data_IF_592562109103
#
_entry.id   IF_592562109103
#
_cell.length_a   1.000
_cell.length_b   1.000
_cell.length_c   1.000
_cell.angle_alpha   90.00
_cell.angle_beta   90.00
_cell.angle_gamma   90.00
#
_symmetry.space_group_name_H-M   'P 1'
#
loop_
_entity.id
_entity.type
_entity.pdbx_description
1 polymer ?
#
# COMPACT_ATOMS: atom_id res chain seq x y z
N UNK A 1 11.89 27.20 -11.70
CA UNK A 1 12.12 26.01 -11.28
C UNK A 1 12.80 24.22 -11.83
N UNK A 2 13.32 23.81 -11.48
CA UNK A 2 14.27 22.82 -11.88
C UNK A 2 14.02 21.45 -11.17
N UNK A 3 13.09 21.19 -11.63
CA UNK A 3 12.08 19.61 -11.50
C UNK A 3 12.69 18.62 -12.64
N UNK A 4 12.44 17.25 -12.45
CA UNK A 4 12.66 16.38 -13.92
C UNK A 4 11.95 15.66 -13.26
N UNK A 5 10.92 15.90 -14.36
CA UNK A 5 8.97 15.57 -14.24
C UNK A 5 8.40 15.79 -15.28
N UNK A 6 8.20 14.83 -16.17
CA UNK A 6 7.41 15.14 -17.41
C UNK A 6 5.77 16.06 -17.17
N UNK A 7 5.20 15.41 -16.43
CA UNK A 7 3.65 15.89 -15.87
C UNK A 7 3.63 16.20 -14.51
N UNK A 8 3.36 17.14 -13.66
CA UNK A 8 2.50 17.00 -12.31
C UNK A 8 1.68 16.36 -11.91
N UNK A 9 0.65 15.79 -13.15
CA UNK A 9 -0.56 14.87 -12.94
C UNK A 9 -0.22 13.56 -12.66
N UNK A 10 0.67 13.15 -13.24
CA UNK A 10 1.32 11.93 -13.62
C UNK A 10 2.27 11.46 -12.39
N UNK A 11 2.66 12.22 -11.59
CA UNK A 11 4.40 11.88 -10.97
C UNK A 11 4.18 10.94 -10.60
N UNK A 12 3.14 10.06 -10.24
CA UNK A 12 3.05 8.87 -8.61
C UNK A 12 3.26 7.67 -10.31
N UNK A 13 2.39 7.89 -11.31
CA UNK A 13 2.44 7.11 -12.12
C UNK A 13 3.82 7.02 -13.02
N UNK A 14 4.74 7.80 -13.05
CA UNK A 14 5.39 8.12 -13.77
C UNK A 14 6.80 7.52 -12.86
N UNK A 15 6.76 7.67 -11.82
CA UNK A 15 7.62 7.37 -10.98
C UNK A 15 7.67 5.55 -10.39
N UNK A 16 6.01 4.98 -10.67
CA UNK A 16 5.83 3.82 -10.51
C UNK A 16 5.74 2.92 -11.59
N UNK A 17 6.06 3.71 -13.04
CA UNK A 17 6.14 3.44 -14.19
C UNK A 17 7.53 2.58 -14.15
N UNK A 18 8.73 3.91 -13.38
CA UNK A 18 9.79 4.20 -13.88
C UNK A 18 10.69 3.03 -12.79
N UNK A 19 9.53 2.82 -11.74
CA UNK A 19 10.32 1.23 -10.68
C UNK A 19 9.89 -0.01 -11.57
N UNK A 20 9.01 -0.03 -12.42
CA UNK A 20 8.79 -1.15 -12.77
C UNK A 20 9.50 -1.91 -14.02
N UNK A 21 9.82 -0.48 -14.87
CA UNK A 21 10.87 -0.85 -15.70
C UNK A 21 12.02 -1.21 -15.21
N UNK A 22 12.97 -0.24 -13.79
CA UNK A 22 14.44 -0.76 -13.21
C UNK A 22 14.08 -1.94 -12.70
N UNK A 23 12.93 -2.41 -11.85
CA UNK A 23 13.05 -3.37 -11.15
C UNK A 23 12.15 -4.84 -11.54
N UNK A 24 12.41 -5.12 -12.85
CA UNK A 24 10.86 -6.20 -13.63
C UNK A 24 11.41 -7.25 -13.07
N UNK A 25 12.63 -7.63 -12.82
CA UNK A 25 12.55 -9.22 -12.04
C UNK A 25 11.86 -9.38 -10.89
N UNK A 26 12.06 -8.28 -10.10
CA UNK A 26 11.43 -8.31 -8.57
C UNK A 26 9.91 -7.71 -8.52
N UNK A 27 9.50 -6.57 -8.97
CA UNK A 27 8.19 -6.25 -8.72
C UNK A 27 7.15 -6.27 -10.29
N UNK A 28 6.06 -5.94 -9.95
CA UNK A 28 4.82 -5.78 -11.28
C UNK A 28 4.17 -4.51 -10.35
N UNK A 29 3.71 -3.52 -11.59
CA UNK A 29 2.69 -2.62 -10.87
C UNK A 29 1.61 -2.15 -11.74
N UNK A 30 0.79 -2.23 -10.98
CA UNK A 30 -0.91 -1.72 -11.43
C UNK A 30 -1.00 -0.28 -11.14
N UNK A 31 -1.05 0.30 -12.77
CA UNK A 31 -0.68 2.28 -12.70
C UNK A 31 -1.88 2.80 -12.59
N UNK A 32 -3.03 2.26 -12.55
CA UNK A 32 -4.30 2.43 -12.39
C UNK A 32 -4.79 2.05 -10.99
N UNK A 33 -4.08 1.69 -10.29
CA UNK A 33 -4.50 1.44 -8.79
C UNK A 33 -3.46 1.81 -7.59
N UNK A 34 -2.14 1.73 -8.69
CA UNK A 34 -1.18 2.34 -7.86
C UNK A 34 -0.81 1.66 -6.94
N UNK A 35 -0.72 0.30 -7.83
CA UNK A 35 0.09 -0.51 -6.66
C UNK A 35 1.25 -0.24 -6.95
N UNK A 36 2.84 -1.15 -6.10
CA UNK A 36 3.67 -2.24 -6.47
C UNK A 36 3.44 -3.42 -5.60
N UNK A 37 3.67 -4.42 -6.79
CA UNK A 37 3.23 -5.74 -6.20
C UNK A 37 4.42 -6.71 -6.24
N UNK A 38 5.50 -7.65 -5.17
CA UNK A 38 5.83 -8.47 -5.55
C UNK A 38 5.63 -9.42 -6.48
N UNK A 39 6.32 -9.78 -7.43
CA UNK A 39 6.02 -10.31 -8.91
C UNK A 39 5.84 -11.67 -8.56
N UNK A 40 6.68 -12.40 -7.03
CA UNK A 40 6.49 -13.85 -7.03
C UNK A 40 5.00 -14.22 -6.67
N UNK A 41 4.53 -14.94 -6.58
CA UNK A 41 3.23 -15.29 -5.87
C UNK A 41 3.48 -15.23 -4.48
N UNK A 42 2.66 -14.83 -3.61
CA UNK A 42 2.60 -15.10 -2.13
C UNK A 42 2.82 -17.04 -2.29
N UNK A 43 3.61 -17.58 -1.54
CA UNK A 43 3.35 -18.55 -1.02
C UNK A 43 2.40 -19.41 -0.34
N UNK A 44 1.93 -20.85 -0.54
CA UNK A 44 0.88 -20.85 0.18
C UNK A 44 0.92 -20.97 2.09
N UNK A 45 0.39 -20.52 2.31
CA UNK A 45 0.39 -20.70 3.84
C UNK A 45 1.63 -19.46 4.55
N UNK A 46 1.85 -18.01 3.83
CA UNK A 46 2.58 -17.14 4.09
C UNK A 46 1.54 -16.03 4.36
N UNK A 47 2.11 -15.16 5.33
CA UNK A 47 0.95 -13.87 5.70
C UNK A 47 1.43 -12.77 4.54
N UNK A 48 0.56 -12.60 3.71
CA UNK A 48 0.83 -11.12 3.45
C UNK A 48 0.97 -9.82 3.92
N UNK A 49 2.04 -9.60 3.89
CA UNK A 49 2.65 -7.95 4.28
C UNK A 49 2.24 -6.85 3.57
N UNK A 50 1.31 -5.98 4.22
CA UNK A 50 0.69 -5.00 3.21
C UNK A 50 1.29 -3.66 3.92
N UNK A 51 1.59 -2.57 2.75
CA UNK A 51 2.02 -1.31 3.56
C UNK A 51 1.73 -0.17 2.57
N UNK A 52 1.65 1.26 2.62
CA UNK A 52 1.56 1.96 1.99
C UNK A 52 1.28 3.70 2.46
N UNK A 53 1.14 4.42 2.05
CA UNK A 53 1.09 5.98 2.24
C UNK A 53 0.79 7.29 1.17
N UNK A 54 1.32 8.21 1.47
CA UNK A 54 1.42 9.39 0.60
C UNK A 54 2.91 8.93 -0.48
N UNK A 55 2.82 9.81 -1.81
CA UNK A 55 4.16 9.04 -2.43
C UNK A 55 5.16 10.59 -2.48
N UNK A 56 4.40 11.49 -0.98
CA UNK A 56 5.47 12.44 -1.44
C UNK A 56 6.89 12.06 -0.22
N UNK A 57 6.59 11.12 0.79
CA UNK A 57 7.88 10.52 1.21
C UNK A 57 8.92 9.96 0.67
N UNK A 58 9.07 9.80 -0.42
CA UNK A 58 10.32 9.19 -1.48
C UNK A 58 9.88 7.76 -1.56
N UNK A 59 8.75 7.39 -2.29
CA UNK A 59 8.13 5.72 -2.80
C UNK A 59 8.68 5.10 -1.71
N UNK A 60 9.03 4.88 -0.16
CA UNK A 60 9.34 4.55 0.74
C UNK A 60 8.80 2.73 0.66
N UNK A 61 7.25 3.08 0.38
CA UNK A 61 7.14 1.64 0.70
C UNK A 61 7.05 0.75 -0.57
N UNK A 62 7.28 1.36 -1.78
CA UNK A 62 7.37 0.57 -2.81
C UNK A 62 9.15 0.07 -3.03
N UNK A 63 10.21 0.99 -2.32
CA UNK A 63 11.25 0.05 -2.49
C UNK A 63 11.57 -0.73 -1.43
N UNK A 64 10.51 -1.06 -0.99
CA UNK A 64 10.26 -2.63 0.47
C UNK A 64 9.92 -3.69 -0.10
N UNK A 65 8.97 -3.83 -0.94
CA UNK A 65 8.64 -4.55 -1.80
C UNK A 65 9.40 -6.10 -2.83
N UNK A 66 9.44 -6.99 -2.24
CA UNK A 66 10.13 -8.16 -2.47
C UNK A 66 10.50 -8.96 -1.45
N UNK A 67 11.09 -10.00 -1.70
CA UNK A 67 11.42 -11.22 -1.14
C UNK A 67 11.50 -10.86 0.76
N UNK A 68 10.98 -11.86 1.08
CA UNK A 68 11.18 -11.61 3.35
C UNK A 68 10.76 -10.20 3.62
N UNK A 69 10.02 -9.27 2.63
CA UNK A 69 9.88 -7.94 3.08
C UNK A 69 7.91 -7.57 2.90
N UNK A 70 7.79 -6.33 1.86
CA UNK A 70 6.77 -6.48 1.76
C UNK A 70 6.24 -7.09 0.45
N UNK A 71 5.04 -7.86 0.68
CA UNK A 71 4.14 -8.30 -0.47
C UNK A 71 3.53 -7.07 -1.45
N UNK A 72 2.89 -6.37 -0.96
CA UNK A 72 2.54 -5.17 -1.92
C UNK A 72 2.32 -3.48 -1.01
N UNK A 73 3.32 -2.88 -1.58
CA UNK A 73 2.35 -1.57 -1.40
C UNK A 73 1.73 -0.85 -2.25
N UNK A 74 0.71 -0.04 -1.47
CA UNK A 74 -0.11 1.11 -1.87
C UNK A 74 0.20 2.55 -1.95
N UNK A 75 -0.11 3.06 -3.15
CA UNK A 75 0.58 4.33 -3.57
C UNK A 75 -0.60 5.09 -3.27
N UNK A 76 -0.63 6.45 -2.16
CA UNK A 76 -1.60 7.62 -2.48
C UNK A 76 -1.19 8.20 -3.56
N UNK A 77 -1.61 9.90 -3.62
CA UNK A 77 -0.99 11.13 -3.74
C UNK A 77 0.24 11.66 -3.15
N UNK A 78 0.28 12.61 -3.82
CA UNK A 78 1.67 13.90 -3.30
C UNK A 78 1.20 13.94 -1.77
N UNK A 79 1.68 13.77 -0.65
CA UNK A 79 0.78 14.40 0.59
C UNK A 79 -0.22 13.86 1.22
N UNK A 80 -1.00 12.86 0.19
CA UNK A 80 -2.16 12.18 0.32
C UNK A 80 -2.71 10.31 0.51
N UNK A 81 -2.73 10.39 2.05
CA UNK A 81 -2.92 8.49 1.53
C UNK A 81 -3.50 8.29 0.67
N UNK A 82 -3.31 6.59 0.45
CA UNK A 82 -4.51 6.04 -0.28
C UNK A 82 -5.71 6.41 -0.39
N UNK A 83 -6.37 5.68 -1.33
CA UNK A 83 -7.81 5.09 -0.76
C UNK A 83 -8.36 3.71 -0.17
N UNK A 84 -9.58 3.84 0.74
CA UNK A 84 -9.60 2.39 0.88
C UNK A 84 -9.99 1.47 -0.08
N UNK A 85 -10.24 2.05 -1.32
CA UNK A 85 -10.94 1.39 -2.55
C UNK A 85 -9.70 0.86 -3.05
N UNK A 86 -8.54 1.46 -3.35
CA UNK A 86 -7.56 0.79 -3.53
C UNK A 86 -6.54 -0.03 -2.85
N UNK A 87 -6.48 0.30 -1.32
CA UNK A 87 -5.86 -0.30 -0.73
C UNK A 87 -6.75 -1.93 -0.28
N UNK A 88 -8.15 -1.94 -0.64
CA UNK A 88 -8.86 -3.15 -0.40
C UNK A 88 -8.90 -3.83 -1.71
N UNK A 89 -8.58 -3.42 -3.05
CA UNK A 89 -8.07 -3.98 -4.70
C UNK A 89 -6.84 -5.63 -3.75
N UNK A 90 -5.64 -4.99 -3.26
CA UNK A 90 -4.57 -5.58 -2.88
C UNK A 90 -4.84 -6.87 -2.43
N UNK A 91 -6.14 -6.51 -1.54
CA UNK A 91 -6.77 -7.78 0.00
C UNK A 91 -7.22 -8.92 -1.24
N UNK A 92 -7.75 -8.76 -2.33
CA UNK A 92 -8.43 -9.76 -2.90
C UNK A 92 -7.47 -11.09 -3.17
N UNK A 93 -6.47 -11.40 -2.86
CA UNK A 93 -4.92 -12.02 -3.53
C UNK A 93 -4.28 -12.86 -2.28
N UNK A 94 -4.70 -12.13 -1.38
CA UNK A 94 -4.16 -12.39 -0.23
C UNK A 94 -4.95 -13.65 1.03
N UNK A 95 -4.51 -14.00 1.84
CA UNK A 95 -5.33 -14.92 2.90
C UNK A 95 -5.47 -14.39 4.12
N UNK A 96 -4.08 -13.82 4.37
CA UNK A 96 -3.94 -13.26 6.05
C UNK A 96 -3.02 -11.72 5.63
N UNK A 97 -3.16 -11.20 5.90
CA UNK A 97 -2.71 -9.81 5.40
C UNK A 97 -2.38 -8.71 6.85
N UNK A 98 -0.83 -8.34 6.93
CA UNK A 98 -1.05 -7.73 7.76
C UNK A 98 -0.36 -5.96 6.98
N UNK A 99 -1.35 -4.70 7.88
CA UNK A 99 -1.46 -3.80 7.53
C UNK A 99 -0.10 -2.90 8.26
N UNK A 100 0.61 -2.34 7.99
CA UNK A 100 1.71 -1.57 8.23
C UNK A 100 1.27 -0.40 7.69
N UNK A 101 0.96 0.44 8.65
CA UNK A 101 0.48 2.03 8.90
C UNK A 101 1.04 2.74 9.50
N UNK A 102 2.27 3.61 9.20
CA UNK A 102 2.49 5.36 9.47
C UNK A 102 1.46 6.06 9.81
N UNK A 103 1.66 6.91 10.57
CA UNK A 103 0.63 8.12 10.92
C UNK A 103 0.19 9.13 9.51
N UNK A 104 1.05 8.65 8.09
CA UNK A 104 0.68 8.90 6.99
C UNK A 104 -0.11 7.96 6.28
N UNK A 105 -0.37 7.07 6.63
CA UNK A 105 -1.56 5.97 6.08
C UNK A 105 -2.58 6.55 6.93
N UNK A 106 -3.81 6.94 6.70
CA UNK A 106 -4.63 7.59 7.42
C UNK A 106 -5.41 6.24 8.65
N UNK A 107 -5.12 6.65 9.76
CA UNK A 107 -5.50 5.59 10.59
C UNK A 107 -7.23 5.16 10.47
N UNK A 108 -7.80 6.07 9.61
CA UNK A 108 -9.34 5.90 9.37
C UNK A 108 -9.34 4.91 8.25
N UNK A 109 -8.86 4.82 7.13
CA UNK A 109 -8.86 4.43 5.79
C UNK A 109 -8.24 3.15 6.24
N UNK A 110 -7.16 2.67 6.96
CA UNK A 110 -6.50 1.38 7.62
C UNK A 110 -8.01 0.54 8.38
N UNK A 111 -8.02 1.38 9.52
CA UNK A 111 -9.53 0.74 10.25
C UNK A 111 -10.94 0.43 9.29
N UNK A 112 -11.12 1.33 8.20
CA UNK A 112 -12.20 1.01 7.63
C UNK A 112 -12.05 -0.48 6.54
N UNK A 113 -10.60 -0.58 6.23
CA UNK A 113 -10.25 -1.75 5.44
C UNK A 113 -10.33 -2.74 6.09
N UNK A 114 -10.02 -3.15 7.54
CA UNK A 114 -9.78 -3.97 8.35
C UNK A 114 -11.78 -4.52 8.68
N UNK A 115 -12.21 -3.34 8.49
CA UNK A 115 -13.86 -3.57 8.83
C UNK A 115 -14.64 -3.91 7.55
N UNK A 116 -13.99 -3.94 6.71
CA UNK A 116 -15.05 -4.12 5.44
C UNK A 116 -14.35 -4.36 3.90
N UNK A 117 -13.16 -4.37 4.26
CA UNK A 117 -12.42 -5.28 2.68
C UNK A 117 -12.30 -4.34 1.43
N UNK A 118 -12.24 -3.37 1.67
CA UNK A 118 -12.41 -1.84 0.49
C UNK A 118 -13.73 -2.30 -0.21
N UNK A 119 -14.53 -2.84 -0.11
CA UNK A 119 -15.91 -3.13 -0.77
C UNK A 119 -17.09 -1.80 -0.22
N UNK A 120 -16.83 -1.17 0.27
CA UNK A 120 -18.10 -0.22 1.08
C UNK A 120 -18.91 -1.17 1.68
N UNK A 121 -18.90 -1.97 1.96
CA UNK A 121 -19.83 -2.68 3.03
C UNK A 121 -19.11 -3.82 4.06
N UNK A 122 -19.55 -3.59 5.24
CA UNK A 122 -19.17 -4.49 6.65
C UNK A 122 -18.72 -6.05 5.61
N UNK A 123 -17.98 -6.65 5.69
CA UNK A 123 -18.25 -7.99 5.51
C UNK A 123 -19.23 -8.85 6.12
N UNK A 124 -19.65 -9.82 4.93
CA UNK A 124 -20.77 -10.70 6.05
C UNK A 124 -20.07 -11.88 6.56
N UNK A 125 -20.75 -12.46 7.17
CA UNK A 125 -19.92 -13.76 8.50
C UNK A 125 -19.64 -14.59 7.06
N UNK A 126 -19.89 -14.81 6.19
CA UNK A 126 -18.96 -15.53 5.30
C UNK A 126 -17.73 -15.27 4.63
N UNK A 127 -18.00 -13.84 4.25
CA UNK A 127 -16.77 -13.76 3.72
C UNK A 127 -15.37 -12.85 4.79
N UNK A 128 -16.08 -12.37 5.97
CA UNK A 128 -15.57 -12.58 7.26
C UNK A 128 -14.38 -13.82 7.68
N UNK A 129 -14.84 -14.67 7.03
CA UNK A 129 -14.40 -16.16 7.47
C UNK A 129 -13.05 -16.70 7.15
N UNK A 130 -12.70 -15.75 5.82
CA UNK A 130 -11.64 -16.15 5.10
C UNK A 130 -10.23 -15.39 5.07
N UNK A 131 -10.77 -14.04 5.96
CA UNK A 131 -9.51 -13.04 5.85
C UNK A 131 -9.23 -12.59 7.34
N UNK A 132 -7.72 -13.09 7.59
CA UNK A 132 -7.21 -12.85 8.92
C UNK A 132 -6.64 -11.14 9.32
N UNK A 133 -6.80 -10.09 9.26
CA UNK A 133 -6.71 -8.76 9.11
C UNK A 133 -5.77 -8.38 10.36
N UNK A 134 -4.52 -8.39 10.53
CA UNK A 134 -4.12 -7.67 11.87
C UNK A 134 -3.39 -6.41 11.38
N UNK A 135 -3.44 -5.33 12.31
CA UNK A 135 -3.11 -3.60 11.78
C UNK A 135 -1.93 -3.43 13.24
N UNK A 136 -0.61 -3.30 12.56
CA UNK A 136 -0.07 -2.36 13.14
C UNK A 136 0.25 -1.12 12.84
N UNK A 137 0.17 0.12 14.08
CA UNK A 137 0.44 1.29 13.56
C UNK A 137 1.84 1.99 14.37
N UNK A 138 3.10 1.89 13.42
CA UNK A 138 4.38 2.79 13.34
C UNK A 138 3.54 4.16 13.91
N UNK A 139 4.07 4.26 15.16
CA UNK A 139 4.32 5.48 16.26
C UNK A 139 5.62 6.08 16.56
N UNK A 140 6.53 6.05 15.80
CA UNK A 140 8.19 5.64 16.12
C UNK A 140 8.68 7.80 16.49
N UNK A 141 7.51 8.85 16.05
CA UNK A 141 7.92 10.33 16.18
C UNK A 141 7.55 10.91 16.86
N UNK A 142 8.96 11.07 17.86
CA UNK A 142 8.42 11.59 19.34
C UNK A 142 8.75 13.44 19.46
N UNK A 143 8.16 13.77 18.67
CA UNK A 143 8.34 14.99 18.07
C UNK A 143 6.49 16.17 18.20
N UNK A 144 6.20 16.13 19.47
CA UNK A 144 4.68 16.69 19.88
C UNK A 144 4.55 18.07 18.74
N UNK A 145 3.53 18.30 18.16
CA UNK A 145 3.12 19.61 17.01
C UNK A 145 3.44 20.68 18.11
N UNK A 146 4.51 21.60 18.40
CA UNK A 146 4.63 23.05 19.18
C UNK A 146 5.89 23.31 18.20
N UNK A 147 5.87 23.82 17.14
CA UNK A 147 6.64 25.15 16.64
C UNK A 147 5.59 25.87 15.79
#
# INVERSE_FOLDING_TARGET
MKRILNSSDNVVEDMLSGISEAHSDIVRVDLTQRLCLHRAPLPAGQVAVISGGDSGHKSLHAGFVGEDMLTAAVLGDIFASPSAYQTGGVLNDAEVAHLLAGPHLDHLNSSYIASCGGSGQPWSTSEAAHWLIRRITRCTSVRSGTT
#
